data_IF_451312575070
#
_entry.id   IF_451312575070
#
_cell.length_a   1.000
_cell.length_b   1.000
_cell.length_c   1.000
_cell.angle_alpha   90.00
_cell.angle_beta   90.00
_cell.angle_gamma   90.00
#
_symmetry.space_group_name_H-M   'P 1'
#
loop_
_entity.id
_entity.type
_entity.pdbx_description
1 polymer ?
#
# COMPACT_ATOMS: atom_id res chain seq x y z
N UNK A 1 -3.47 18.12 8.61
CA UNK A 1 -2.79 17.28 9.24
C UNK A 1 -2.02 16.70 7.59
N UNK A 2 -0.61 17.24 8.36
CA UNK A 2 0.33 16.74 7.36
C UNK A 2 0.39 14.66 6.92
N UNK A 3 1.16 14.70 5.95
CA UNK A 3 1.27 12.93 5.63
C UNK A 3 1.74 12.42 7.50
N UNK A 4 1.53 11.42 8.33
CA UNK A 4 1.71 10.31 8.42
C UNK A 4 3.02 9.49 8.47
N UNK A 5 3.24 9.13 7.27
CA UNK A 5 4.29 7.98 6.63
C UNK A 5 5.44 9.40 6.45
N UNK A 6 6.87 9.37 6.59
CA UNK A 6 7.65 10.57 5.94
C UNK A 6 7.99 9.20 4.46
N UNK A 7 8.77 10.31 3.65
CA UNK A 7 9.81 9.28 2.68
C UNK A 7 10.43 8.20 3.52
N UNK A 8 10.98 7.65 4.28
CA UNK A 8 11.74 6.83 5.13
C UNK A 8 10.61 5.78 5.25
N UNK A 9 9.14 5.50 4.61
CA UNK A 9 8.85 4.76 4.88
C UNK A 9 8.37 3.95 3.41
N UNK A 10 8.38 5.18 2.50
CA UNK A 10 7.81 4.81 1.20
C UNK A 10 8.31 3.60 0.13
N UNK A 11 7.54 2.78 -0.28
CA UNK A 11 8.21 1.64 -1.23
C UNK A 11 7.60 1.91 -2.78
N UNK A 12 8.43 1.92 -3.88
CA UNK A 12 8.06 2.46 -5.06
C UNK A 12 7.69 0.22 -5.59
N UNK A 13 6.83 0.34 -5.96
CA UNK A 13 6.66 -1.44 -6.23
C UNK A 13 7.66 -1.45 -7.73
N UNK A 14 7.81 -0.81 -8.35
CA UNK A 14 8.42 -0.80 -9.76
C UNK A 14 9.98 -0.52 -9.16
N UNK A 15 11.28 -1.06 -8.13
CA UNK A 15 11.80 -0.80 -7.89
C UNK A 15 12.83 -1.84 -7.76
N UNK A 16 13.75 -1.45 -8.73
CA UNK A 16 14.79 -2.59 -9.03
C UNK A 16 15.87 -2.85 -7.87
N UNK A 17 16.16 -1.73 -7.28
CA UNK A 17 17.29 -1.78 -6.36
C UNK A 17 16.75 -2.71 -4.73
N UNK A 18 15.63 -3.18 -4.65
CA UNK A 18 15.04 -3.86 -3.91
C UNK A 18 15.90 -5.47 -4.01
N UNK A 19 16.72 -5.87 -3.23
CA UNK A 19 17.49 -7.27 -3.40
C UNK A 19 16.72 -8.28 -2.42
N UNK A 20 17.16 -9.52 -2.65
CA UNK A 20 16.78 -10.60 -1.60
C UNK A 20 18.13 -10.21 -1.01
N UNK A 21 17.67 -10.61 0.27
CA UNK A 21 19.00 -10.40 1.46
C UNK A 21 19.92 -10.99 1.25
N UNK A 22 21.00 -10.50 1.85
CA UNK A 22 22.93 -10.87 1.51
C UNK A 22 23.20 -11.58 -0.14
N UNK A 23 22.32 -10.87 -1.26
CA UNK A 23 22.33 -10.93 -2.63
C UNK A 23 22.33 -9.64 -3.37
N UNK A 24 22.88 -9.79 -4.79
CA UNK A 24 22.98 -8.69 -5.69
C UNK A 24 21.82 -8.85 -6.74
N UNK A 25 20.72 -9.89 -6.19
CA UNK A 25 19.79 -10.31 -7.22
C UNK A 25 18.18 -9.54 -6.65
N UNK A 26 18.04 -8.65 -7.48
CA UNK A 26 16.86 -7.83 -7.32
C UNK A 26 15.38 -8.55 -7.21
N UNK A 27 14.60 -7.94 -6.09
CA UNK A 27 13.78 -8.72 -5.69
C UNK A 27 12.46 -8.82 -6.22
N UNK A 28 12.13 -7.51 -6.62
CA UNK A 28 10.71 -6.93 -7.29
C UNK A 28 10.30 -7.08 -8.67
N UNK A 29 11.64 -7.53 -9.31
CA UNK A 29 11.64 -7.97 -10.70
C UNK A 29 11.60 -9.59 -10.58
N UNK A 30 11.65 -10.07 -9.69
CA UNK A 30 12.27 -11.83 -9.93
C UNK A 30 10.99 -12.36 -9.76
N UNK A 31 10.86 -13.04 -10.59
CA UNK A 31 9.71 -14.22 -10.68
C UNK A 31 9.73 -14.55 -9.80
N UNK A 32 11.05 -15.63 -9.19
CA UNK A 32 11.11 -16.46 -7.76
C UNK A 32 10.88 -15.50 -6.30
N UNK A 33 10.77 -14.08 -6.88
CA UNK A 33 10.00 -13.75 -5.05
C UNK A 33 9.21 -13.76 -5.33
N UNK A 34 8.02 -13.70 -6.27
CA UNK A 34 7.03 -14.42 -6.16
C UNK A 34 6.38 -15.77 -5.49
N UNK A 35 7.31 -16.64 -6.18
CA UNK A 35 7.33 -17.59 -5.10
C UNK A 35 7.65 -17.98 -3.64
N UNK A 36 8.15 -17.56 -3.48
CA UNK A 36 8.43 -16.96 -1.97
C UNK A 36 7.90 -16.43 -1.03
N UNK A 37 6.60 -15.56 -2.13
CA UNK A 37 5.52 -14.89 -1.73
C UNK A 37 3.87 -15.59 -2.01
N UNK A 38 4.19 -17.11 -2.16
CA UNK A 38 3.25 -17.70 -2.53
C UNK A 38 2.53 -17.29 -3.68
N UNK A 39 3.12 -16.48 -4.36
CA UNK A 39 2.45 -16.57 -5.95
C UNK A 39 2.81 -17.32 -7.35
N UNK A 40 2.19 -18.43 -6.99
CA UNK A 40 3.04 -19.20 -8.44
C UNK A 40 1.74 -19.10 -9.31
N UNK A 41 2.76 -18.55 -10.57
CA UNK A 41 1.69 -18.35 -11.57
C UNK A 41 1.07 -16.77 -11.91
N UNK A 42 2.13 -15.85 -11.15
CA UNK A 42 1.61 -14.26 -11.15
C UNK A 42 1.57 -13.29 -12.89
N UNK A 43 0.30 -13.94 -13.49
CA UNK A 43 -0.49 -12.83 -14.06
C UNK A 43 -1.42 -12.50 -14.07
N UNK A 44 -2.26 -11.04 -14.37
CA UNK A 44 -3.36 -10.49 -14.22
C UNK A 44 -3.41 -10.27 -12.77
N UNK A 45 -3.26 -10.75 -11.52
CA UNK A 45 -3.83 -10.55 -10.21
C UNK A 45 -2.27 -9.48 -9.53
N UNK A 46 -1.07 -9.45 -9.77
CA UNK A 46 -0.11 -8.31 -9.10
C UNK A 46 -0.36 -6.95 -9.86
N UNK A 47 -1.02 -6.92 -11.08
CA UNK A 47 -1.46 -5.78 -11.29
C UNK A 47 -2.68 -4.72 -10.69
N UNK A 48 -3.73 -5.99 -9.88
CA UNK A 48 -4.90 -5.72 -9.11
C UNK A 48 -4.46 -5.58 -8.07
N UNK A 49 -3.93 -6.16 -7.10
CA UNK A 49 -3.61 -6.01 -5.57
C UNK A 49 -1.96 -5.86 -5.03
N UNK A 50 -1.19 -5.81 -5.98
CA UNK A 50 0.08 -5.26 -5.74
C UNK A 50 0.59 -4.09 -4.97
N UNK A 51 -0.06 -2.93 -5.36
CA UNK A 51 -0.21 -2.03 -5.00
C UNK A 51 -0.56 -1.92 -3.28
N UNK A 52 -2.07 -2.98 -2.93
CA UNK A 52 -2.03 -2.89 -1.59
C UNK A 52 -1.34 -3.76 -0.83
N UNK A 53 -0.54 -5.13 -1.11
CA UNK A 53 0.88 -5.35 -0.34
C UNK A 53 1.46 -4.44 -0.30
N UNK A 54 1.92 -3.41 -0.94
CA UNK A 54 3.60 -2.36 -0.88
C UNK A 54 2.89 -1.44 0.48
N UNK A 55 1.20 -1.14 0.08
CA UNK A 55 0.55 -0.03 1.00
C UNK A 55 0.52 -0.68 2.46
N UNK A 56 -0.09 -1.73 2.45
CA UNK A 56 0.54 -2.73 3.69
C UNK A 56 1.98 -2.68 4.66
N UNK A 57 2.70 -2.99 3.43
CA UNK A 57 4.34 -3.15 3.95
C UNK A 57 4.97 -1.72 4.35
N UNK A 58 4.48 -0.07 3.79
CA UNK A 58 4.67 0.97 4.17
C UNK A 58 4.00 1.40 5.85
N UNK A 59 2.81 0.69 5.88
CA UNK A 59 2.38 0.82 7.02
C UNK A 59 2.84 -0.30 8.36
N UNK A 60 3.16 -1.24 7.84
CA UNK A 60 4.25 -2.10 8.60
C UNK A 60 5.58 -1.17 9.01
N UNK A 61 6.64 -0.26 7.78
CA UNK A 61 7.42 -0.01 8.62
C UNK A 61 6.89 1.22 9.78
N UNK A 62 5.82 2.48 8.87
CA UNK A 62 5.47 3.45 9.91
C UNK A 62 5.14 2.75 11.13
N UNK A 63 4.84 1.50 11.56
CA UNK A 63 4.24 1.18 12.91
C UNK A 63 5.23 0.82 13.84
N UNK A 64 6.50 -0.06 13.05
CA UNK A 64 7.42 -0.33 13.52
C UNK A 64 8.43 0.44 13.76
N UNK A 65 8.27 1.55 13.30
CA UNK A 65 9.22 2.63 13.36
C UNK A 65 10.78 2.13 12.93
N UNK A 66 10.41 2.08 11.16
CA UNK A 66 11.80 1.32 10.46
C UNK A 66 11.31 2.36 9.37
N UNK A 67 12.82 2.22 9.04
CA UNK A 67 12.87 2.43 7.61
C UNK A 67 12.58 1.83 6.40
N UNK A 68 13.02 2.49 5.22
CA UNK A 68 12.55 1.29 4.05
C UNK A 68 13.94 1.02 3.12
N UNK A 69 15.12 0.93 3.52
CA UNK A 69 16.29 0.28 3.59
C UNK A 69 15.93 -1.07 3.03
N UNK A 70 16.96 -1.63 2.03
CA UNK A 70 16.45 -3.15 1.51
C UNK A 70 16.16 -4.01 2.34
N UNK A 71 16.38 -4.24 3.18
CA UNK A 71 16.16 -5.67 4.21
C UNK A 71 14.60 -5.18 4.69
N UNK A 72 14.39 -3.86 5.60
CA UNK A 72 13.31 -3.60 5.61
C UNK A 72 12.68 -3.78 4.93
N UNK A 73 12.24 -3.35 3.67
CA UNK A 73 11.13 -3.04 2.81
C UNK A 73 10.89 -4.68 2.19
N UNK A 74 12.18 -5.14 1.97
CA UNK A 74 11.89 -6.82 1.83
C UNK A 74 11.56 -7.64 2.63
N UNK A 75 11.32 -7.70 3.85
CA UNK A 75 10.77 -8.30 5.06
C UNK A 75 9.40 -7.86 5.20
N UNK A 76 9.18 -6.28 5.20
CA UNK A 76 7.63 -5.74 5.34
C UNK A 76 6.90 -6.47 4.09
N UNK A 77 7.29 -6.16 2.80
CA UNK A 77 6.25 -6.76 1.79
C UNK A 77 6.26 -8.64 1.84
N UNK A 78 7.14 -9.69 2.48
CA UNK A 78 7.36 -10.63 2.51
C UNK A 78 5.95 -11.07 3.97
N UNK A 79 5.90 -10.17 4.87
CA UNK A 79 5.19 -10.17 5.83
C UNK A 79 3.37 -9.59 5.28
N UNK A 80 3.41 -8.28 4.78
CA UNK A 80 2.29 -8.04 4.32
C UNK A 80 1.88 -8.78 3.10
N UNK A 81 2.37 -9.91 2.74
CA UNK A 81 1.87 -10.46 1.32
C UNK A 81 1.47 -12.07 2.08
N UNK A 82 2.01 -12.28 2.89
CA UNK A 82 1.59 -13.90 3.85
C UNK A 82 0.26 -13.50 4.41
N UNK A 83 0.23 -11.84 5.33
CA UNK A 83 -0.81 -11.68 6.37
C UNK A 83 -1.45 -11.26 5.48
N UNK A 84 -1.26 -10.37 4.99
CA UNK A 84 -2.44 -9.19 4.34
C UNK A 84 -3.18 -10.04 2.88
N UNK A 85 -2.68 -11.24 2.75
CA UNK A 85 -3.09 -11.47 1.28
C UNK A 85 -2.81 -12.82 0.87
N UNK A 86 -2.90 -13.98 2.35
CA UNK A 86 -2.80 -15.22 2.51
C UNK A 86 -1.78 -16.08 1.37
N UNK A 87 -0.88 -15.36 1.49
CA UNK A 87 0.52 -15.89 0.40
C UNK A 87 -0.57 -16.08 -0.76
N UNK A 88 -0.86 -15.45 -1.53
CA UNK A 88 -1.80 -15.71 -2.90
C UNK A 88 -1.74 -14.13 -4.29
N UNK A 89 -1.34 -13.27 -2.95
CA UNK A 89 -1.85 -11.76 -3.43
C UNK A 89 -2.77 -11.63 -4.12
N UNK A 90 -3.56 -11.83 -3.20
CA UNK A 90 -5.19 -11.64 -3.13
C UNK A 90 -5.93 -11.22 -2.00
N UNK A 91 -5.69 -9.77 -1.52
CA UNK A 91 -6.17 -9.13 -0.65
C UNK A 91 -7.27 -9.38 -0.04
N UNK A 92 -6.84 -9.73 1.53
CA UNK A 92 -7.80 -10.93 2.13
C UNK A 92 -9.03 -9.88 2.85
N UNK A 93 -8.41 -8.76 3.11
CA UNK A 93 -8.83 -7.64 3.78
C UNK A 93 -9.49 -8.07 5.50
N UNK A 94 -8.32 -9.11 6.03
CA UNK A 94 -8.36 -9.51 7.56
C UNK A 94 -7.33 -9.03 8.04
N UNK A 95 -7.58 -8.63 9.36
CA UNK A 95 -5.93 -8.17 10.08
C UNK A 95 -5.15 -9.48 10.44
N UNK A 96 -3.90 -8.96 10.69
CA UNK A 96 -2.74 -10.07 10.44
C UNK A 96 -1.60 -9.30 11.88
N UNK A 97 -0.80 -10.33 12.42
CA UNK A 97 0.27 -9.38 12.87
C UNK A 97 1.68 -9.72 11.88
N UNK A 98 2.55 -9.01 11.28
CA UNK A 98 3.65 -8.84 10.90
C UNK A 98 4.77 -9.19 11.75
N UNK A 99 5.67 -10.18 11.68
CA UNK A 99 6.93 -10.00 12.71
C UNK A 99 8.40 -9.19 11.88
N UNK A 100 8.50 -8.37 12.33
CA UNK A 100 9.75 -7.59 11.80
C UNK A 100 11.21 -7.47 13.01
N UNK A 101 11.80 -8.29 12.49
CA UNK A 101 13.00 -9.17 13.60
C UNK A 101 12.38 -8.96 14.69
N UNK A 102 12.98 -8.34 15.90
CA UNK A 102 11.83 -8.91 17.31
C UNK A 102 10.71 -8.25 17.42
N UNK A 103 10.54 -7.47 16.42
CA UNK A 103 8.92 -6.60 16.91
C UNK A 103 7.83 -7.68 16.00
N UNK A 104 6.63 -7.85 16.94
CA UNK A 104 5.43 -7.86 16.53
C UNK A 104 4.69 -6.73 16.31
N UNK A 105 4.30 -6.64 14.82
CA UNK A 105 3.54 -5.33 14.31
C UNK A 105 1.84 -5.89 14.01
N UNK A 106 1.22 -5.41 15.00
CA UNK A 106 -0.26 -5.66 14.51
C UNK A 106 -0.83 -4.66 13.13
N UNK A 107 -1.53 -5.07 12.42
CA UNK A 107 -2.09 -4.50 11.35
C UNK A 107 -3.65 -4.57 11.31
N UNK A 108 -4.38 -3.75 11.51
CA UNK A 108 -5.44 -4.06 11.78
C UNK A 108 -6.92 -3.85 10.28
N UNK A 109 -7.50 -4.53 9.93
CA UNK A 109 -7.85 -3.78 8.95
C UNK A 109 -9.53 -3.96 8.82
N UNK A 110 -9.96 -2.71 8.93
CA UNK A 110 -11.29 -2.56 9.48
C UNK A 110 -12.67 -1.79 7.62
N UNK A 111 -13.08 -2.84 7.54
CA UNK A 111 -13.91 -2.11 6.24
C UNK A 111 -14.48 -0.78 7.51
N UNK A 112 -14.56 0.68 5.83
CA UNK A 112 -15.19 1.85 6.84
C UNK A 112 -16.24 2.10 5.65
N UNK A 113 -17.13 2.90 5.54
CA UNK A 113 -17.97 3.79 4.77
C UNK A 113 -17.32 4.84 4.07
N UNK A 114 -16.79 5.53 4.91
CA UNK A 114 -16.25 6.73 4.28
C UNK A 114 -14.72 7.03 4.95
N UNK A 115 -13.98 7.60 3.96
CA UNK A 115 -12.31 7.85 4.41
C UNK A 115 -11.94 9.03 5.02
N UNK A 116 -13.34 10.18 5.07
CA UNK A 116 -12.79 11.19 5.23
C UNK A 116 -13.16 11.87 6.59
N UNK A 117 -14.33 10.86 6.72
CA UNK A 117 -14.95 10.85 8.34
C UNK A 117 -13.33 10.44 9.55
N UNK A 118 -12.49 9.14 8.82
CA UNK A 118 -11.28 8.60 9.83
C UNK A 118 -10.32 9.56 9.34
N UNK A 119 -9.95 10.00 8.20
CA UNK A 119 -8.69 10.84 7.54
C UNK A 119 -8.82 12.47 8.44
N UNK A 120 -10.19 13.03 8.56
CA UNK A 120 -10.45 13.93 9.22
C UNK A 120 -9.45 13.75 11.20
N UNK A 121 -9.99 12.19 11.40
CA UNK A 121 -9.74 11.72 12.91
C UNK A 121 -8.07 11.88 12.63
N UNK A 122 -7.59 12.30 11.59
CA UNK A 122 -6.15 11.54 11.78
C UNK A 122 -5.77 10.24 11.33
N UNK A 123 -6.95 9.34 11.22
CA UNK A 123 -6.26 7.79 11.22
C UNK A 123 -6.09 7.52 9.63
N UNK A 124 -5.01 6.23 9.38
CA UNK A 124 -4.88 5.81 8.29
C UNK A 124 -5.48 4.91 7.75
N UNK A 125 -5.98 4.97 6.22
CA UNK A 125 -6.79 4.60 5.80
C UNK A 125 -6.30 3.49 4.08
N UNK A 126 -6.50 2.96 3.76
CA UNK A 126 -6.45 2.12 2.12
C UNK A 126 -7.94 2.82 1.51
N UNK A 127 -7.56 3.43 0.84
CA UNK A 127 -8.27 3.53 -0.62
C UNK A 127 -8.15 2.46 -1.80
N UNK A 128 -9.04 1.95 -2.45
CA UNK A 128 -9.26 1.09 -3.51
C UNK A 128 -9.51 1.98 -4.37
N UNK A 129 -9.13 2.73 -5.43
CA UNK A 129 -9.54 3.18 -6.91
C UNK A 129 -9.85 1.67 -7.81
N UNK A 130 -11.11 1.59 -8.60
CA UNK A 130 -11.57 0.07 -9.32
C UNK A 130 -12.26 1.07 -10.47
N UNK A 131 -11.89 0.67 -11.99
CA UNK A 131 -12.98 1.06 -13.20
C UNK A 131 -12.86 -0.18 -13.43
N UNK A 132 -14.21 -0.69 -13.48
CA UNK A 132 -14.69 -2.28 -13.75
C UNK A 132 -15.33 -2.25 -15.31
N UNK A 133 -14.63 -1.09 -16.78
CA UNK A 133 -14.30 -0.93 -17.85
C UNK A 133 -13.53 -0.87 -17.97
N UNK A 134 -12.37 -0.97 -17.19
CA UNK A 134 -10.99 -1.39 -17.81
C UNK A 134 -10.06 -2.16 -16.73
N UNK A 135 -10.50 -2.64 -15.87
CA UNK A 135 -10.18 -3.20 -15.16
C UNK A 135 -8.60 -2.72 -14.78
N UNK A 136 -8.87 -1.62 -14.58
CA UNK A 136 -7.68 -0.79 -13.52
C UNK A 136 -8.18 -0.74 -12.23
N UNK A 137 -6.59 -0.98 -11.76
CA UNK A 137 -7.19 -1.13 -10.16
C UNK A 137 -5.99 -0.46 -9.15
N UNK A 138 -6.27 0.18 -8.44
CA UNK A 138 -5.08 0.75 -7.71
C UNK A 138 -5.47 1.02 -6.16
N UNK A 139 -4.61 0.84 -5.17
CA UNK A 139 -4.50 0.77 -3.65
C UNK A 139 -3.37 1.81 -3.56
N UNK A 140 -3.78 2.16 -2.80
CA UNK A 140 -3.53 3.68 -2.19
C UNK A 140 -3.48 3.86 -0.69
N UNK A 141 -2.38 4.16 0.27
CA UNK A 141 -2.64 4.61 1.63
C UNK A 141 -3.15 5.98 1.46
N UNK A 142 -4.02 6.61 2.35
CA UNK A 142 -4.77 7.50 2.54
C UNK A 142 -4.05 8.54 4.21
N UNK A 143 -2.87 9.09 4.23
CA UNK A 143 -2.38 9.07 5.55
C UNK A 143 -2.39 10.85 6.10
N UNK A 144 -3.14 11.55 5.13
CA UNK A 144 -3.37 13.22 6.05
C UNK A 144 -4.54 13.82 5.20
N UNK A 145 -4.74 14.97 5.72
CA UNK A 145 -5.43 16.21 5.43
C UNK A 145 -5.03 17.30 5.63
N UNK A 146 -5.06 18.08 4.08
CA UNK A 146 -4.89 19.12 3.81
C UNK A 146 -6.21 20.33 3.74
N UNK A 147 -6.72 20.98 4.88
CA UNK A 147 -7.45 21.67 5.31
C UNK A 147 -7.75 22.81 4.25
N UNK A 148 -6.75 23.15 3.90
CA UNK A 148 -6.80 24.41 3.01
C UNK A 148 -7.16 24.21 1.48
N UNK A 149 -6.97 22.62 1.05
CA UNK A 149 -7.39 22.46 -0.26
C UNK A 149 -9.05 21.86 0.12
N UNK A 150 -9.74 21.66 -1.60
CA UNK A 150 -11.09 21.25 -1.85
C UNK A 150 -10.67 20.18 -2.48
N UNK A 151 -12.21 19.23 -2.05
CA UNK A 151 -12.47 17.71 -3.13
C UNK A 151 -11.61 16.88 -2.90
N UNK A 152 -10.65 16.04 -3.66
CA UNK A 152 -10.27 15.43 -3.81
C UNK A 152 -8.36 15.55 -3.27
N UNK A 153 -8.26 16.67 -4.05
CA UNK A 153 -7.14 17.44 -3.44
C UNK A 153 -6.67 17.67 -1.78
N UNK A 154 -7.70 17.72 -1.32
CA UNK A 154 -7.47 17.50 0.33
C UNK A 154 -6.46 15.97 0.82
N UNK A 155 -6.87 15.26 0.52
CA UNK A 155 -6.16 13.93 0.65
C UNK A 155 -4.73 13.33 0.50
N UNK A 156 -4.42 13.66 1.31
CA UNK A 156 -2.71 13.48 1.11
C UNK A 156 -2.53 11.92 1.20
N UNK A 157 -1.84 11.43 0.74
CA UNK A 157 -1.69 9.94 0.40
C UNK A 157 -0.36 9.29 -0.15
N UNK A 158 -0.16 8.43 0.75
CA UNK A 158 1.36 7.83 0.26
C UNK A 158 1.08 6.90 -0.88
N UNK A 159 1.94 6.94 -2.20
CA UNK A 159 1.20 6.40 -3.47
C UNK A 159 2.79 4.98 -3.35
N UNK A 160 2.12 3.63 -3.39
CA UNK A 160 3.40 3.17 -3.95
C UNK A 160 3.53 3.32 -5.74
N UNK A 161 2.92 3.76 -6.29
CA UNK A 161 2.85 3.85 -7.39
C UNK A 161 3.75 5.06 -8.26
N UNK A 162 5.54 4.63 -7.85
CA UNK A 162 6.20 5.56 -7.87
C UNK A 162 7.14 6.27 -6.07
N UNK A 163 6.53 5.67 -5.29
CA UNK A 163 6.82 5.64 -3.85
C UNK A 163 6.95 6.92 -3.76
N UNK A 164 5.87 8.26 -3.63
CA UNK A 164 6.13 9.55 -3.51
C UNK A 164 4.48 9.83 -2.83
N UNK A 165 4.66 10.89 -1.69
CA UNK A 165 3.56 11.45 -1.47
C UNK A 165 3.11 12.39 -2.62
N UNK A 166 1.67 12.64 -2.52
CA UNK A 166 0.92 13.54 -3.16
C UNK A 166 -0.32 12.88 -3.07
N UNK A 167 -1.26 14.10 -3.70
CA UNK A 167 -2.80 13.95 -3.44
C UNK A 167 -3.82 12.99 -3.73
N UNK A 168 -4.90 12.20 -3.72
CA UNK A 168 -5.28 11.13 -3.79
C UNK A 168 -5.71 11.75 -5.52
N UNK A 169 -6.38 13.56 -5.54
CA UNK A 169 -6.31 13.26 -7.24
C UNK A 169 -5.71 13.35 -7.78
N UNK A 170 -4.32 13.78 -7.61
CA UNK A 170 -2.85 13.29 -8.53
C UNK A 170 -2.68 12.01 -8.58
N UNK A 171 -3.36 11.01 -7.89
CA UNK A 171 -3.01 9.31 -7.93
C UNK A 171 -4.05 9.31 -9.20
N UNK A 172 -5.56 9.55 -8.77
CA UNK A 172 -6.53 9.33 -9.54
C UNK A 172 -5.91 9.66 -11.34
N UNK A 173 -5.57 11.12 -11.41
CA UNK A 173 -5.18 11.73 -12.80
C UNK A 173 -3.86 11.00 -13.33
N UNK A 174 -2.81 10.35 -12.55
CA UNK A 174 -2.31 9.69 -12.93
C UNK A 174 -2.35 8.70 -13.25
N UNK A 175 -3.26 7.50 -13.03
CA UNK A 175 -4.15 6.65 -13.22
C UNK A 175 -4.97 6.58 -14.17
N UNK A 176 -5.55 7.46 -14.28
CA UNK A 176 -6.65 7.56 -15.62
C UNK A 176 -7.76 7.15 -14.91
N UNK A 177 -8.09 7.48 -13.52
CA UNK A 177 -9.35 7.52 -13.10
C UNK A 177 -10.02 8.80 -13.32
N UNK A 178 -10.93 9.03 -13.25
CA UNK A 178 -11.97 10.12 -13.21
C UNK A 178 -11.66 10.88 -11.79
N UNK A 179 -11.85 12.15 -11.22
CA UNK A 179 -11.86 12.37 -9.97
C UNK A 179 -12.78 12.65 -9.05
N UNK A 180 -13.33 11.22 -9.00
CA UNK A 180 -14.84 10.88 -8.57
C UNK A 180 -14.59 9.40 -7.56
N UNK A 181 -15.78 10.04 -6.32
CA UNK A 181 -15.80 9.17 -5.61
C UNK A 181 -16.46 7.55 -6.02
N UNK A 182 -17.20 7.59 -6.84
CA UNK A 182 -17.39 6.55 -7.91
C UNK A 182 -16.33 5.55 -7.96
N UNK A 183 -15.24 5.56 -8.47
CA UNK A 183 -13.88 5.59 -8.42
C UNK A 183 -13.67 4.69 -7.51
N UNK A 184 -13.72 5.06 -6.07
CA UNK A 184 -13.26 4.71 -4.32
C UNK A 184 -13.91 3.51 -4.45
N UNK A 185 -13.73 2.05 -4.37
CA UNK A 185 -14.77 0.74 -4.28
C UNK A 185 -14.46 0.34 -3.04
N UNK A 186 -13.53 0.38 -2.23
CA UNK A 186 -13.22 -0.46 -1.04
C UNK A 186 -12.81 0.91 -0.55
N UNK A 187 -12.67 0.47 1.19
CA UNK A 187 -11.87 1.71 2.26
C UNK A 187 -11.45 0.93 3.22
N UNK A 188 -10.61 0.98 4.08
CA UNK A 188 -10.38 0.24 5.12
C UNK A 188 -9.31 1.52 6.25
N UNK A 189 -10.01 1.47 6.98
CA UNK A 189 -8.90 2.16 7.86
C UNK A 189 -8.00 0.65 8.66
N UNK A 190 -7.01 1.64 8.73
CA UNK A 190 -5.19 0.26 9.23
C UNK A 190 -5.03 1.15 10.73
N UNK A 191 -4.85 -0.04 11.75
CA UNK A 191 -4.87 0.52 13.17
C UNK A 191 -3.63 -0.31 13.76
#
# INVERSE_FOLDING_TARGET
MPHKLSSTHLINQGDASIKYPGTTTSAFTDTNFYKKCGKTAASGTIKQYGCAICDLAMFILYKGGLSNNNDNTYNAVVQATIGGTNNAADFTHQSFTATMGSKSIKVNIQAISDISTEVEKGNICIARLYNSSTKNSHYVIVDGWDSSASGFYRYLVCDPDGGVQKTLADTMIKRGFPVDAAYITERYLLS
#
